data_IF_455265475712
#
_entry.id   IF_455265475712
#
_cell.length_a   1.000
_cell.length_b   1.000
_cell.length_c   1.000
_cell.angle_alpha   90.00
_cell.angle_beta   90.00
_cell.angle_gamma   90.00
#
_symmetry.space_group_name_H-M   'P 1'
#
loop_
_entity.id
_entity.type
_entity.pdbx_description
1 polymer ?
#
# COMPACT_ATOMS: atom_id res chain seq x y z
N UNK A 1 13.96 -12.57 -23.50
CA UNK A 1 12.67 -12.22 -23.67
C UNK A 1 12.00 -13.64 -22.89
N UNK A 2 11.38 -12.63 -22.34
CA UNK A 2 10.81 -14.20 -20.98
C UNK A 2 9.66 -14.42 -20.63
N UNK A 3 9.63 -15.59 -21.30
CA UNK A 3 9.25 -17.07 -20.66
C UNK A 3 8.53 -16.80 -19.31
N UNK A 4 7.64 -16.14 -18.91
CA UNK A 4 7.27 -16.30 -17.65
C UNK A 4 5.05 -16.76 -17.34
N UNK A 5 4.65 -16.34 -18.59
CA UNK A 5 3.15 -16.25 -18.80
C UNK A 5 2.27 -17.59 -18.81
N UNK A 6 3.23 -18.06 -19.10
CA UNK A 6 2.92 -20.02 -19.45
C UNK A 6 2.50 -20.98 -18.34
N UNK A 7 3.13 -20.61 -17.06
CA UNK A 7 3.27 -21.76 -15.88
C UNK A 7 2.86 -21.35 -15.29
N UNK A 8 1.72 -20.19 -14.91
CA UNK A 8 0.68 -20.04 -14.03
C UNK A 8 -0.49 -20.44 -14.65
N UNK A 9 -0.63 -21.08 -16.44
CA UNK A 9 -2.00 -21.90 -16.33
C UNK A 9 -1.67 -23.50 -16.31
N UNK A 10 -0.96 -23.69 -15.43
CA UNK A 10 -0.98 -25.00 -15.29
C UNK A 10 -1.66 -25.56 -14.00
N UNK A 11 -2.30 -24.53 -13.41
CA UNK A 11 -2.99 -25.57 -12.04
C UNK A 11 -4.91 -24.91 -12.37
N UNK A 12 -4.96 -25.57 -13.59
CA UNK A 12 -6.20 -26.04 -14.44
C UNK A 12 -7.85 -25.18 -13.50
N UNK A 13 -7.64 -23.98 -13.55
CA UNK A 13 -8.79 -23.55 -13.82
C UNK A 13 -9.34 -22.25 -14.59
N UNK A 14 -9.98 -22.08 -15.33
CA UNK A 14 -10.40 -21.24 -16.59
C UNK A 14 -10.62 -19.90 -16.29
N UNK A 15 -10.43 -18.69 -17.11
CA UNK A 15 -10.98 -18.05 -17.59
C UNK A 15 -10.40 -17.41 -18.63
N UNK A 16 -11.11 -17.27 -20.04
CA UNK A 16 -10.97 -16.71 -21.74
C UNK A 16 -11.07 -15.28 -21.60
N UNK A 17 -11.94 -14.34 -20.47
CA UNK A 17 -11.81 -13.15 -21.11
C UNK A 17 -11.03 -11.82 -19.72
N UNK A 18 -10.34 -12.15 -19.74
CA UNK A 18 -9.44 -11.54 -18.49
C UNK A 18 -8.76 -9.83 -19.35
N UNK A 19 -9.90 -9.26 -19.21
CA UNK A 19 -9.16 -7.92 -19.25
C UNK A 19 -8.03 -7.14 -18.63
N UNK A 20 -6.73 -7.18 -19.14
CA UNK A 20 -5.75 -6.35 -18.21
C UNK A 20 -6.29 -5.12 -18.85
N UNK A 21 -6.33 -4.63 -17.32
CA UNK A 21 -6.45 -2.93 -16.86
C UNK A 21 -4.94 -2.33 -17.34
N UNK A 22 -4.07 -2.72 -16.49
CA UNK A 22 -2.89 -1.45 -16.54
C UNK A 22 -1.99 -2.56 -15.27
N UNK A 23 -0.65 -1.92 -15.32
CA UNK A 23 0.84 -1.90 -14.72
C UNK A 23 0.86 -0.75 -13.66
N UNK A 24 0.90 -0.66 -12.18
CA UNK A 24 0.85 0.62 -11.43
C UNK A 24 1.46 0.30 -10.07
N UNK A 25 1.91 1.58 -9.29
CA UNK A 25 2.98 2.05 -8.93
C UNK A 25 4.43 1.13 -8.28
N UNK A 26 3.40 0.42 -7.53
CA UNK A 26 4.48 -0.99 -6.98
C UNK A 26 5.33 -2.11 -7.32
N UNK A 27 4.43 -2.00 -8.85
CA UNK A 27 4.64 -2.81 -10.12
C UNK A 27 3.47 -3.97 -9.87
N UNK A 28 2.13 -4.13 -9.16
CA UNK A 28 1.28 -4.97 -8.92
C UNK A 28 0.31 -4.72 -10.47
N UNK A 29 -0.34 -5.54 -10.96
CA UNK A 29 -1.23 -5.86 -11.74
C UNK A 29 -2.58 -6.14 -11.31
N UNK A 30 -3.38 -5.77 -12.10
CA UNK A 30 -4.66 -5.83 -12.13
C UNK A 30 -5.44 -6.71 -12.39
N UNK A 31 -6.62 -6.90 -12.69
CA UNK A 31 -7.88 -7.76 -12.97
C UNK A 31 -9.30 -7.47 -12.53
N UNK A 32 -9.66 -7.84 -13.49
CA UNK A 32 -11.43 -7.62 -13.74
C UNK A 32 -12.52 -8.79 -14.80
N UNK A 33 -12.85 -9.40 -14.25
CA UNK A 33 -13.95 -10.32 -15.00
C UNK A 33 -15.13 -10.56 -14.54
N UNK A 34 -16.10 -9.88 -15.15
CA UNK A 34 -17.71 -9.85 -14.93
C UNK A 34 -18.48 -10.86 -14.90
N UNK A 35 -17.70 -12.19 -15.79
CA UNK A 35 -18.09 -13.42 -15.66
C UNK A 35 -18.15 -14.60 -14.71
N UNK A 36 -17.51 -13.92 -13.50
CA UNK A 36 -16.76 -14.62 -12.61
C UNK A 36 -18.07 -14.41 -11.15
N UNK A 37 -18.30 -15.40 -10.28
CA UNK A 37 -19.06 -15.22 -9.21
C UNK A 37 -18.84 -13.86 -8.18
N UNK A 38 -19.54 -12.94 -7.68
CA UNK A 38 -19.69 -11.94 -6.69
C UNK A 38 -18.58 -12.25 -5.89
N UNK A 39 -17.92 -11.02 -6.07
CA UNK A 39 -16.38 -10.88 -4.86
C UNK A 39 -15.52 -11.87 -5.33
N UNK A 40 -15.54 -12.31 -6.70
CA UNK A 40 -13.94 -13.44 -7.19
C UNK A 40 -13.78 -12.33 -8.54
N UNK A 41 -15.15 -11.41 -8.99
CA UNK A 41 -14.37 -10.57 -9.91
C UNK A 41 -13.57 -9.60 -10.41
N UNK A 42 -12.72 -9.56 -9.09
CA UNK A 42 -11.64 -8.68 -9.04
C UNK A 42 -10.27 -9.07 -8.29
N UNK A 43 -9.15 -9.31 -8.91
CA UNK A 43 -8.36 -9.58 -8.01
C UNK A 43 -6.95 -9.06 -8.73
N UNK A 44 -5.68 -8.93 -8.03
CA UNK A 44 -4.72 -8.17 -8.04
C UNK A 44 -2.88 -9.99 -7.66
N UNK A 45 -1.98 -9.17 -9.02
CA UNK A 45 -1.07 -10.55 -9.06
C UNK A 45 -0.21 -8.92 -8.20
N UNK A 46 0.48 -9.92 -7.53
CA UNK A 46 1.48 -9.23 -6.44
C UNK A 46 2.63 -9.33 -7.72
N UNK A 47 3.66 -8.42 -7.61
CA UNK A 47 5.17 -8.34 -8.03
C UNK A 47 6.10 -9.26 -7.13
N UNK A 48 6.04 -8.97 -5.61
CA UNK A 48 6.76 -9.65 -4.69
C UNK A 48 6.13 -11.08 -4.30
N UNK A 49 7.58 -11.67 -4.08
CA UNK A 49 7.19 -13.40 -3.66
C UNK A 49 6.60 -13.11 -1.79
N UNK A 50 6.96 -12.43 -1.66
CA UNK A 50 6.24 -12.21 0.22
C UNK A 50 5.06 -10.76 -0.36
N UNK A 51 3.66 -11.57 -0.99
CA UNK A 51 2.66 -10.57 -0.41
C UNK A 51 1.95 -10.02 0.27
N UNK A 52 1.85 -9.08 0.52
CA UNK A 52 0.68 -8.87 1.74
C UNK A 52 -0.32 -7.78 1.19
N UNK A 53 -1.64 -7.58 1.57
CA UNK A 53 -2.92 -6.89 1.23
C UNK A 53 -2.66 -5.34 1.41
N UNK A 54 -1.60 -4.73 2.21
CA UNK A 54 -1.00 -3.42 2.63
C UNK A 54 0.29 -2.96 1.31
N UNK A 55 0.60 -3.91 0.88
CA UNK A 55 1.32 -3.00 -0.35
C UNK A 55 0.58 -2.77 -1.20
N UNK A 56 -0.53 -2.69 -1.44
CA UNK A 56 -1.72 -2.17 -2.47
C UNK A 56 -1.81 -0.58 -2.43
N UNK A 57 -2.09 0.14 -3.40
CA UNK A 57 -2.10 1.67 -3.62
C UNK A 57 -3.43 1.84 -3.01
N UNK A 58 -3.93 2.61 -2.07
CA UNK A 58 -5.21 2.92 -1.25
C UNK A 58 -5.76 3.29 -2.18
N UNK A 59 -6.14 3.84 -3.69
CA UNK A 59 -6.92 4.12 -4.67
C UNK A 59 -7.26 2.54 -5.62
N UNK A 60 -6.31 1.68 -5.59
CA UNK A 60 -6.68 0.54 -6.09
C UNK A 60 -7.06 -0.43 -5.54
N UNK A 61 -6.94 -0.51 -3.77
CA UNK A 61 -7.49 -0.67 -2.84
C UNK A 61 -9.02 -0.60 -3.18
N UNK A 62 -9.31 0.74 -2.89
CA UNK A 62 -10.76 1.25 -3.00
C UNK A 62 -11.77 0.43 -4.41
N UNK A 63 -11.13 0.08 -5.41
CA UNK A 63 -11.19 -0.22 -6.72
C UNK A 63 -11.57 -1.93 -6.08
N UNK A 64 -10.49 -2.42 -5.66
CA UNK A 64 -10.56 -3.72 -5.61
C UNK A 64 -11.44 -4.31 -4.42
N UNK A 65 -12.07 -3.49 -3.34
CA UNK A 65 -12.95 -3.45 -2.27
C UNK A 65 -14.70 -3.10 -2.82
N UNK A 66 -14.37 -3.24 -4.32
CA UNK A 66 -15.61 -2.58 -4.44
C UNK A 66 -16.24 -0.91 -4.12
N UNK A 67 -15.31 -0.61 -3.61
CA UNK A 67 -16.06 1.30 -3.43
C UNK A 67 -16.04 1.88 -4.20
N UNK A 68 -15.19 1.56 -5.25
CA UNK A 68 -15.23 2.48 -6.55
C UNK A 68 -15.64 1.54 -7.45
N UNK A 69 -16.79 1.91 -8.56
CA UNK A 69 -17.11 1.16 -9.36
C UNK A 69 -16.24 1.36 -10.45
N UNK A 70 -15.49 2.29 -11.41
CA UNK A 70 -14.24 2.42 -12.10
C UNK A 70 -13.10 2.24 -11.61
N UNK A 71 -11.89 1.77 -12.56
CA UNK A 71 -10.50 1.36 -11.89
C UNK A 71 -10.17 2.89 -12.25
N UNK A 72 -8.77 3.06 -11.18
CA UNK A 72 -7.81 4.24 -11.29
C UNK A 72 -7.49 4.83 -12.10
N UNK A 73 -7.17 3.64 -13.20
CA UNK A 73 -6.84 4.32 -14.88
C UNK A 73 -8.00 5.09 -15.85
N UNK A 74 -9.30 4.93 -15.53
CA UNK A 74 -10.32 5.36 -16.01
C UNK A 74 -11.14 6.54 -15.37
N UNK A 75 -10.92 6.37 -13.89
CA UNK A 75 -11.85 7.74 -12.95
C UNK A 75 -10.77 9.01 -12.86
N UNK A 76 -11.07 10.11 -13.34
CA UNK A 76 -10.59 11.15 -13.64
C UNK A 76 -10.30 11.74 -12.14
N UNK A 77 -11.60 11.30 -11.02
CA UNK A 77 -11.52 11.91 -9.86
C UNK A 77 -10.11 11.22 -8.83
N UNK A 78 -10.45 9.76 -9.59
CA UNK A 78 -9.22 8.82 -8.86
C UNK A 78 -8.26 9.13 -9.37
N UNK A 79 -7.67 10.44 -10.63
CA UNK A 79 -6.15 10.85 -11.17
C UNK A 79 -5.88 11.75 -10.80
N UNK A 80 -6.56 12.84 -10.14
CA UNK A 80 -6.59 14.00 -9.66
C UNK A 80 -6.27 14.15 -7.96
N UNK A 81 -6.07 13.01 -7.61
CA UNK A 81 -6.35 12.81 -6.26
C UNK A 81 -5.30 13.11 -5.34
N UNK A 82 -3.96 13.21 -6.58
CA UNK A 82 -2.85 13.23 -5.23
C UNK A 82 -2.87 14.97 -4.82
N UNK A 83 -2.32 14.44 -3.64
CA UNK A 83 -2.20 16.07 -3.19
C UNK A 83 -0.61 16.05 -2.79
N UNK A 84 -0.23 17.91 -2.59
CA UNK A 84 1.37 17.91 -2.20
C UNK A 84 2.14 17.19 -0.77
N UNK A 85 1.41 17.16 -0.05
CA UNK A 85 1.36 17.01 1.40
C UNK A 85 1.40 14.74 1.38
N UNK A 86 0.82 14.62 0.23
CA UNK A 86 0.32 12.95 0.26
C UNK A 86 2.29 12.02 0.27
N UNK A 87 2.36 10.93 0.87
CA UNK A 87 3.28 10.49 0.71
C UNK A 87 3.02 8.85 0.09
N UNK A 88 4.30 8.70 -0.96
CA UNK A 88 3.76 7.75 -1.90
C UNK A 88 3.51 6.72 -0.77
N UNK A 89 2.87 5.43 -0.92
CA UNK A 89 2.25 4.43 -0.35
C UNK A 89 3.48 3.04 -0.50
N UNK A 90 3.38 2.72 0.89
CA UNK A 90 4.35 1.94 1.62
C UNK A 90 3.39 0.83 2.08
N UNK A 91 4.34 -0.40 2.35
CA UNK A 91 3.73 -1.31 3.01
C UNK A 91 3.55 -1.48 4.12
N UNK A 92 3.10 -2.51 5.41
CA UNK A 92 2.81 -1.99 6.57
C UNK A 92 4.37 -2.65 6.84
N UNK A 93 5.08 -1.80 7.86
CA UNK A 93 6.22 -2.56 8.64
C UNK A 93 6.01 -3.10 9.94
N UNK A 94 4.94 -3.65 10.49
CA UNK A 94 4.88 -4.41 11.71
C UNK A 94 6.04 -4.99 11.72
N UNK A 95 6.35 -5.47 12.74
CA UNK A 95 7.45 -6.48 12.83
C UNK A 95 9.06 -6.88 12.35
N UNK A 96 8.82 -5.60 11.73
CA UNK A 96 10.39 -5.52 11.08
C UNK A 96 10.92 -4.05 11.60
N UNK A 97 11.92 -3.71 11.14
CA UNK A 97 13.24 -2.80 11.98
C UNK A 97 12.38 -1.15 11.47
N UNK A 98 11.50 -0.99 10.50
CA UNK A 98 10.63 -0.25 10.34
C UNK A 98 9.37 0.72 11.20
N UNK A 99 8.69 -0.54 12.00
CA UNK A 99 7.47 -0.64 12.38
C UNK A 99 7.64 0.44 13.86
N UNK A 100 6.54 1.40 13.69
CA UNK A 100 5.95 2.20 14.09
C UNK A 100 6.21 2.28 15.72
N UNK A 101 7.00 3.07 16.41
CA UNK A 101 7.31 3.09 17.61
C UNK A 101 6.56 4.73 18.21
N UNK A 102 5.53 4.40 19.62
CA UNK A 102 5.36 5.44 19.79
C UNK A 102 6.07 6.28 20.70
N UNK A 103 5.93 7.53 20.80
CA UNK A 103 6.85 8.37 21.84
C UNK A 103 5.89 9.74 22.36
N UNK A 104 6.37 10.15 23.54
CA UNK A 104 5.66 10.94 23.70
C UNK A 104 6.13 12.40 22.95
N UNK A 105 4.81 12.87 22.66
CA UNK A 105 5.38 13.91 21.68
C UNK A 105 4.94 15.30 22.42
N UNK A 106 4.76 15.78 23.52
CA UNK A 106 5.29 16.22 24.69
C UNK A 106 6.29 16.91 25.08
N UNK A 107 6.91 18.09 25.64
CA UNK A 107 7.85 18.18 26.42
C UNK A 107 7.63 18.31 27.86
N UNK A 108 8.44 18.21 28.62
CA UNK A 108 8.41 17.92 30.41
C UNK A 108 7.27 19.20 30.28
N UNK A 109 6.69 19.28 31.25
CA UNK A 109 5.75 20.41 31.77
C UNK A 109 6.52 21.23 33.11
N UNK A 110 7.53 19.93 33.91
CA UNK A 110 8.41 20.54 34.77
C UNK A 110 9.74 20.34 34.25
N UNK A 111 10.53 21.64 34.66
CA UNK A 111 11.76 21.60 34.16
C UNK A 111 12.61 21.25 35.36
N UNK A 112 13.63 20.22 35.64
CA UNK A 112 14.51 20.67 37.13
C UNK A 112 15.58 21.44 36.80
N UNK A 113 15.30 21.83 38.27
CA UNK A 113 17.01 22.63 38.39
C UNK A 113 17.98 22.41 38.10
N UNK A 114 19.00 23.43 37.25
CA UNK A 114 20.05 22.69 37.07
C UNK A 114 21.10 23.08 37.89
N UNK A 115 21.84 22.70 38.63
CA UNK A 115 22.90 23.13 39.73
C UNK A 115 23.77 23.69 38.99
N UNK A 116 24.33 24.98 39.48
CA UNK A 116 25.63 25.99 39.37
C UNK A 116 25.97 25.75 40.30
N UNK A 117 27.10 25.07 40.26
CA UNK A 117 28.45 25.29 41.29
C UNK A 117 29.21 26.62 41.64
N UNK A 118 29.05 27.35 43.07
CA UNK A 118 29.93 28.53 43.26
C UNK A 118 31.02 28.29 43.92
N UNK A 119 32.01 28.71 43.53
CA UNK A 119 33.39 28.62 45.10
C UNK A 119 33.00 29.40 45.99
N UNK A 120 33.50 28.82 47.69
CA UNK A 120 33.17 29.80 48.35
C UNK A 120 34.75 30.82 48.43
N UNK A 121 34.50 32.11 48.42
CA UNK A 121 35.19 33.27 48.44
C UNK A 121 35.31 33.82 50.12
N UNK A 122 36.60 33.14 50.52
CA UNK A 122 37.73 33.33 51.75
C UNK A 122 37.80 34.45 52.02
#
# INVERSE_FOLDING_TARGET
MPNGVAWLALTGMFDVYIFFLTHHSNGNTYWENNEEQPGRTRWVDYKQHDFDSTQLDPIWHAWLSHTRCEPPSTDRVAQSFERSWQIPAFENMTGTRGAYRPYNTTKPKLYAWEPKIATRRG
#
